data_IF_796226162901
#
_entry.id   IF_796226162901
#
_cell.length_a   1.000
_cell.length_b   1.000
_cell.length_c   1.000
_cell.angle_alpha   90.00
_cell.angle_beta   90.00
_cell.angle_gamma   90.00
#
_symmetry.space_group_name_H-M   'P 1'
#
loop_
_entity.id
_entity.type
_entity.pdbx_description
1 polymer ?
#
# COMPACT_ATOMS: atom_id res chain seq x y z
N UNK A 1 23.01 -5.41 -6.09
CA UNK A 1 22.00 -5.99 -7.11
C UNK A 1 21.77 -7.33 -6.16
N UNK A 2 22.88 -8.06 -6.79
CA UNK A 2 22.22 -10.14 -5.49
C UNK A 2 21.95 -9.43 -4.39
N UNK A 3 22.91 -8.86 -3.70
CA UNK A 3 22.46 -8.78 -2.26
C UNK A 3 20.81 -8.29 -1.81
N UNK A 4 20.80 -7.62 -3.00
CA UNK A 4 19.03 -7.49 -2.63
C UNK A 4 18.20 -8.27 -2.95
N UNK A 5 18.11 -9.06 -4.10
CA UNK A 5 17.52 -10.05 -4.81
C UNK A 5 17.84 -11.62 -3.46
N UNK A 6 18.61 -11.62 -2.95
CA UNK A 6 18.53 -12.73 -1.81
C UNK A 6 17.57 -12.59 -1.07
N UNK A 7 16.97 -11.06 -0.59
CA UNK A 7 16.31 -10.69 0.18
C UNK A 7 15.20 -11.04 -0.16
N UNK A 8 14.78 -10.13 -1.01
CA UNK A 8 13.50 -10.01 -1.97
C UNK A 8 13.17 -10.88 -3.33
N UNK A 9 14.08 -11.44 -3.53
CA UNK A 9 14.37 -12.34 -4.51
C UNK A 9 12.90 -13.16 -4.87
N UNK A 10 12.63 -14.00 -3.82
CA UNK A 10 11.84 -14.95 -3.32
C UNK A 10 10.53 -14.35 -3.60
N UNK A 11 9.63 -15.41 -4.29
CA UNK A 11 8.45 -15.07 -4.57
C UNK A 11 7.50 -15.23 -3.43
N UNK A 12 6.57 -13.98 -3.73
CA UNK A 12 5.49 -13.38 -2.32
C UNK A 12 6.41 -11.89 -1.41
N UNK A 13 8.04 -12.23 -1.35
CA UNK A 13 8.55 -11.53 -0.18
C UNK A 13 7.93 -9.67 -0.91
N UNK A 14 8.38 -9.16 -2.02
CA UNK A 14 7.99 -7.97 -2.25
C UNK A 14 5.96 -7.43 -2.43
N UNK A 15 5.34 -8.95 -2.36
CA UNK A 15 3.76 -9.03 -2.00
C UNK A 15 3.59 -8.60 -0.37
N UNK A 16 4.53 -9.60 0.05
CA UNK A 16 4.43 -9.39 1.79
C UNK A 16 4.52 -7.63 1.94
N UNK A 17 5.51 -7.09 1.20
CA UNK A 17 5.70 -5.71 1.66
C UNK A 17 4.93 -4.68 1.50
N UNK A 18 4.68 -4.86 -0.09
CA UNK A 18 3.43 -4.16 -0.52
C UNK A 18 2.33 -4.19 0.39
N UNK A 19 1.59 -4.96 0.90
CA UNK A 19 0.47 -5.33 1.86
C UNK A 19 1.25 -4.45 3.58
N UNK A 20 2.13 -4.37 3.84
CA UNK A 20 3.00 -3.57 5.11
C UNK A 20 3.30 -1.71 4.30
N UNK A 21 3.02 -1.78 2.97
CA UNK A 21 2.76 -0.54 2.96
C UNK A 21 2.32 0.92 3.67
N UNK A 22 0.95 0.71 3.43
CA UNK A 22 -0.46 1.08 4.18
C UNK A 22 -0.59 1.06 5.42
N UNK A 23 0.40 0.26 6.74
CA UNK A 23 0.65 0.19 7.87
C UNK A 23 0.84 -1.48 8.58
N UNK A 24 0.58 -1.34 9.64
CA UNK A 24 0.74 -2.96 10.07
C UNK A 24 -0.03 -3.91 9.86
N UNK A 25 -0.59 -4.63 9.86
CA UNK A 25 -1.03 -6.04 9.96
C UNK A 25 -0.72 -7.23 10.36
N UNK A 26 -2.02 -7.95 10.77
CA UNK A 26 -2.09 -9.12 11.77
C UNK A 26 -1.73 -9.50 10.80
N UNK A 27 -1.31 -11.43 10.99
CA UNK A 27 -1.04 -12.26 10.02
C UNK A 27 -2.27 -12.70 9.30
N UNK A 28 -3.41 -12.85 9.64
CA UNK A 28 -4.57 -12.82 9.23
C UNK A 28 -5.17 -12.06 8.25
N UNK A 29 -5.03 -10.90 8.54
CA UNK A 29 -4.96 -9.59 7.26
C UNK A 29 -4.36 -9.86 6.28
N UNK A 30 -2.79 -10.20 6.70
CA UNK A 30 -2.21 -10.49 5.32
C UNK A 30 -2.43 -11.61 4.58
N UNK A 31 -3.16 -12.96 5.07
CA UNK A 31 -3.20 -14.13 4.52
C UNK A 31 -4.67 -13.31 3.40
N UNK A 32 -5.93 -13.07 4.03
CA UNK A 32 -6.70 -12.37 3.44
C UNK A 32 -6.56 -11.72 2.19
N UNK A 33 -5.20 -10.98 2.25
CA UNK A 33 -4.87 -9.74 1.16
C UNK A 33 -4.23 -10.41 0.36
N UNK A 34 -3.89 -11.75 0.51
CA UNK A 34 -2.89 -12.59 -0.30
C UNK A 34 -3.47 -14.07 -0.21
N UNK A 35 -4.75 -14.55 -0.76
CA UNK A 35 -5.56 -15.91 -1.09
C UNK A 35 -4.57 -16.91 -1.47
N UNK A 36 -3.88 -16.42 -2.55
CA UNK A 36 -2.73 -17.48 -3.23
C UNK A 36 -1.89 -18.06 -2.25
N UNK A 37 -1.41 -17.58 -1.39
CA UNK A 37 -0.81 -18.01 -0.44
C UNK A 37 -0.66 -19.05 0.75
N UNK A 38 -0.11 -19.56 1.05
CA UNK A 38 -0.22 -20.82 1.71
C UNK A 38 0.39 -20.04 3.43
N UNK A 39 -0.49 -20.35 4.21
CA UNK A 39 -0.38 -20.44 5.56
C UNK A 39 1.21 -20.26 5.76
N UNK A 40 1.66 -21.75 5.57
CA UNK A 40 3.25 -21.77 5.66
C UNK A 40 3.85 -21.16 5.27
N UNK A 41 4.23 -20.78 3.77
CA UNK A 41 4.80 -19.91 3.07
C UNK A 41 4.70 -18.35 3.54
N UNK A 42 3.70 -18.06 3.73
CA UNK A 42 3.45 -16.77 4.79
C UNK A 42 4.25 -16.95 5.75
N UNK A 43 4.26 -17.48 7.05
CA UNK A 43 5.23 -17.89 7.97
C UNK A 43 6.30 -17.30 7.48
N UNK A 44 7.01 -18.63 6.48
CA UNK A 44 7.86 -18.17 6.21
C UNK A 44 8.70 -16.96 5.64
N UNK A 45 7.88 -16.23 4.30
CA UNK A 45 8.48 -15.30 3.84
C UNK A 45 8.38 -14.39 5.41
N UNK A 46 7.46 -14.25 6.42
CA UNK A 46 7.42 -13.16 7.28
C UNK A 46 8.95 -13.36 8.34
N UNK A 47 9.40 -14.22 8.14
CA UNK A 47 10.33 -14.65 9.19
C UNK A 47 11.99 -14.42 8.04
N UNK A 48 11.74 -14.51 6.99
CA UNK A 48 12.92 -14.23 6.21
C UNK A 48 13.13 -12.64 6.06
N UNK A 49 12.19 -12.27 5.95
CA UNK A 49 12.12 -10.58 6.16
C UNK A 49 12.31 -10.06 6.99
N UNK A 50 11.83 -10.54 8.42
CA UNK A 50 12.11 -10.52 9.89
C UNK A 50 13.48 -10.23 10.12
N UNK A 51 14.27 -11.73 9.48
CA UNK A 51 16.06 -11.37 9.92
C UNK A 51 16.69 -10.87 8.93
N UNK A 52 16.12 -10.54 7.83
CA UNK A 52 16.66 -9.32 7.23
C UNK A 52 16.68 -7.83 7.62
N UNK A 53 15.87 -7.89 8.38
CA UNK A 53 15.61 -6.57 8.89
C UNK A 53 14.17 -5.24 8.31
N UNK A 54 13.80 -5.84 7.26
CA UNK A 54 12.93 -5.48 6.46
C UNK A 54 11.44 -5.27 7.36
N UNK A 55 11.12 -5.95 8.33
CA UNK A 55 10.25 -6.34 9.08
C UNK A 55 10.41 -6.47 10.50
N UNK A 56 9.40 -5.96 11.05
CA UNK A 56 9.28 -6.59 12.67
C UNK A 56 7.74 -6.96 13.34
N UNK A 57 8.27 -7.59 13.97
CA UNK A 57 6.98 -7.86 14.93
C UNK A 57 6.63 -6.55 15.88
N UNK A 58 5.56 -6.33 15.95
CA UNK A 58 4.91 -6.04 16.85
C UNK A 58 3.30 -5.97 17.92
N UNK A 59 3.46 -5.50 19.07
CA UNK A 59 2.03 -6.00 19.39
C UNK A 59 0.94 -4.26 19.76
N UNK A 60 0.21 -4.28 19.28
CA UNK A 60 -0.90 -3.26 19.44
C UNK A 60 -1.41 -2.91 21.14
N UNK A 61 -1.27 -2.18 21.54
CA UNK A 61 -2.06 -2.02 22.95
C UNK A 61 -3.31 -2.48 23.05
N UNK A 62 -4.18 -2.59 24.19
CA UNK A 62 -5.32 -3.04 24.81
C UNK A 62 -5.91 -1.86 24.32
N UNK A 63 -7.17 -1.76 23.98
CA UNK A 63 -7.98 -3.35 23.50
C UNK A 63 -7.58 -4.64 22.54
N UNK A 64 -7.25 -4.14 22.01
CA UNK A 64 -7.04 -5.12 20.95
C UNK A 64 -6.15 -5.95 21.13
N UNK A 65 -5.07 -5.80 21.30
CA UNK A 65 -3.87 -6.59 21.96
C UNK A 65 -3.48 -7.72 20.69
N UNK A 66 -3.23 -7.45 19.84
CA UNK A 66 -3.23 -8.35 18.80
C UNK A 66 -1.17 -8.28 18.37
N UNK A 67 -1.20 -9.18 17.91
CA UNK A 67 0.37 -9.25 17.17
C UNK A 67 0.17 -8.52 15.68
N UNK A 68 0.82 -7.92 15.40
CA UNK A 68 1.21 -7.20 14.31
C UNK A 68 2.36 -7.22 13.83
N UNK A 69 2.75 -7.60 11.98
CA UNK A 69 3.98 -7.13 11.22
C UNK A 69 3.59 -5.72 10.74
N UNK A 70 5.14 -4.77 10.76
CA UNK A 70 5.38 -3.78 10.05
C UNK A 70 6.27 -3.56 9.24
N UNK A 71 6.26 -2.84 8.19
CA UNK A 71 8.15 -2.24 8.43
C UNK A 71 8.93 -1.41 8.81
N UNK A 72 10.01 -1.57 8.76
CA UNK A 72 11.10 -0.87 9.36
C UNK A 72 11.61 0.04 8.34
N UNK A 73 12.47 1.19 8.64
CA UNK A 73 12.43 1.90 8.08
C UNK A 73 13.35 1.37 7.19
N UNK A 74 14.18 0.61 6.55
CA UNK A 74 14.83 -0.10 5.89
C UNK A 74 13.56 -0.53 4.88
N UNK A 75 12.66 -1.29 5.21
CA UNK A 75 11.46 -2.11 4.62
C UNK A 75 10.77 -1.08 4.18
N UNK A 76 10.65 0.19 4.57
CA UNK A 76 9.76 1.77 4.18
C UNK A 76 10.73 2.07 2.89
N UNK A 77 11.95 2.03 2.79
CA UNK A 77 12.84 2.44 1.49
C UNK A 77 12.73 1.23 -0.33
N UNK A 78 11.90 0.24 0.30
CA UNK A 78 11.25 -0.33 -0.82
C UNK A 78 9.89 0.18 -1.57
N UNK A 79 9.66 0.68 -0.87
CA UNK A 79 8.00 1.44 -1.40
C UNK A 79 8.33 2.08 -3.02
N UNK A 80 9.33 2.70 -3.54
CA UNK A 80 9.49 3.21 -4.45
C UNK A 80 10.23 2.02 -6.08
N UNK A 81 11.00 0.76 -5.71
CA UNK A 81 10.93 -0.23 -6.18
C UNK A 81 9.41 -0.78 -6.46
N UNK A 82 8.53 -1.29 -5.34
CA UNK A 82 7.16 -1.91 -5.29
C UNK A 82 6.60 -0.81 -6.57
N UNK A 83 6.52 0.34 -6.21
CA UNK A 83 5.95 1.35 -7.21
C UNK A 83 6.48 1.33 -8.65
N UNK A 84 7.82 1.35 -8.53
CA UNK A 84 8.20 0.98 -10.03
C UNK A 84 7.95 -0.40 -10.72
N UNK A 85 7.94 -1.17 -9.87
CA UNK A 85 7.66 -2.64 -10.54
C UNK A 85 6.36 -2.53 -10.97
N UNK A 86 5.10 -2.15 -10.08
CA UNK A 86 4.04 -1.81 -10.36
C UNK A 86 3.13 -0.78 -11.82
N UNK A 87 4.64 0.40 -11.90
CA UNK A 87 4.22 0.78 -13.29
C UNK A 87 4.77 0.03 -14.36
N UNK A 88 5.80 -0.82 -14.41
CA UNK A 88 6.45 -1.39 -15.21
C UNK A 88 5.06 -2.94 -15.48
N UNK A 89 4.54 -3.29 -14.76
CA UNK A 89 3.66 -4.40 -14.94
C UNK A 89 2.36 -3.69 -15.45
N UNK A 90 2.10 -2.66 -15.10
CA UNK A 90 0.29 -1.60 -15.54
C UNK A 90 0.66 -1.52 -16.87
N UNK A 91 1.94 -1.76 -18.10
CA UNK A 91 1.61 -1.94 -19.36
C UNK A 91 1.53 -3.09 -20.24
N UNK A 92 1.64 -4.02 -19.29
CA UNK A 92 1.09 -5.72 -20.02
C UNK A 92 -0.31 -5.38 -19.66
N UNK A 93 -0.86 -6.32 -21.03
CA UNK A 93 -2.71 -6.80 -20.54
C UNK A 93 -3.09 -7.11 -19.14
N UNK A 94 -3.99 -6.74 -18.94
CA UNK A 94 -4.64 -7.86 -17.70
C UNK A 94 -4.68 -9.10 -17.67
N UNK A 95 -4.20 -9.99 -17.43
CA UNK A 95 -5.13 -11.38 -17.65
C UNK A 95 -6.07 -11.80 -17.75
N UNK A 96 -6.64 -12.64 -18.75
CA UNK A 96 -8.07 -12.47 -18.57
C UNK A 96 -8.48 -13.52 -17.61
N UNK A 97 -9.61 -12.82 -16.76
CA UNK A 97 -10.21 -13.52 -15.57
C UNK A 97 -11.09 -12.40 -14.34
N UNK A 98 -11.66 -12.90 -13.94
CA UNK A 98 -12.29 -11.64 -12.78
C UNK A 98 -10.80 -12.00 -11.72
N UNK A 99 -10.12 -10.48 -11.26
CA UNK A 99 -8.77 -10.16 -10.22
C UNK A 99 -9.88 -9.84 -9.70
N UNK A 100 -10.84 -10.01 -8.59
CA UNK A 100 -10.97 -9.57 -7.43
C UNK A 100 -9.75 -8.92 -6.83
N UNK A 101 -9.54 -7.24 -7.04
CA UNK A 101 -8.74 -6.31 -6.29
C UNK A 101 -8.87 -6.04 -5.08
N UNK A 102 -8.17 -6.84 -4.01
CA UNK A 102 -8.25 -5.94 -2.82
C UNK A 102 -7.86 -4.55 -2.68
N UNK A 103 -8.80 -4.12 -1.18
CA UNK A 103 -8.35 -2.73 -0.86
C UNK A 103 -7.25 -1.72 -0.92
N UNK A 104 -6.36 -2.78 -0.53
CA UNK A 104 -4.57 -2.10 -0.17
C UNK A 104 -4.19 -2.49 -1.82
N UNK A 105 -4.34 -3.12 -2.90
CA UNK A 105 -4.13 -3.41 -4.34
C UNK A 105 -4.71 -1.98 -4.94
N UNK A 106 -5.73 -1.81 -4.95
CA UNK A 106 -6.35 -0.55 -5.37
C UNK A 106 -5.50 1.01 -5.25
N UNK A 107 -5.79 0.99 -3.71
CA UNK A 107 -4.18 2.28 -2.88
C UNK A 107 -3.07 2.21 -3.76
N UNK A 108 -2.67 0.98 -4.23
CA UNK A 108 -0.92 0.84 -4.25
C UNK A 108 -1.06 1.39 -5.96
N UNK A 109 -2.16 0.42 -6.50
CA UNK A 109 -2.55 1.54 -7.75
C UNK A 109 -2.51 2.68 -8.35
N UNK A 110 -3.54 3.41 -7.06
CA UNK A 110 -3.73 4.55 -7.32
C UNK A 110 -2.10 5.26 -6.70
N UNK A 111 -1.63 5.16 -6.08
CA UNK A 111 -0.20 5.56 -5.83
C UNK A 111 1.24 5.37 -7.24
N UNK A 112 0.35 4.45 -7.37
CA UNK A 112 1.31 3.89 -8.79
C UNK A 112 1.23 4.72 -9.92
N UNK A 113 -0.41 4.85 -10.32
CA UNK A 113 -0.87 5.90 -11.30
C UNK A 113 -0.77 7.39 -11.38
N UNK A 114 -0.43 7.62 -9.66
CA UNK A 114 -0.24 9.22 -9.49
C UNK A 114 0.10 10.00 -10.28
N UNK A 115 -0.10 11.00 -11.34
CA UNK A 115 0.78 11.94 -11.97
C UNK A 115 0.63 13.12 -11.19
N UNK A 116 2.16 13.35 -11.22
CA UNK A 116 2.10 14.90 -9.92
C UNK A 116 1.56 15.89 -11.42
N UNK A 117 2.14 16.28 -12.60
CA UNK A 117 1.54 17.08 -13.71
C UNK A 117 -0.22 17.16 -14.04
N UNK A 118 -0.55 16.21 -13.58
CA UNK A 118 -1.98 16.41 -13.72
C UNK A 118 -2.46 17.14 -12.30
N UNK A 119 -2.00 16.70 -11.44
CA UNK A 119 -2.62 17.08 -10.27
C UNK A 119 -1.94 18.63 -9.37
N UNK A 120 -1.41 19.36 -9.77
CA UNK A 120 -0.05 20.53 -9.45
C UNK A 120 -1.63 21.52 -8.31
N UNK A 121 -3.07 21.44 -9.29
CA UNK A 121 -4.28 22.22 -8.12
C UNK A 121 -4.69 21.42 -7.02
N UNK A 122 -3.73 19.94 -6.62
CA UNK A 122 -4.23 19.73 -5.10
C UNK A 122 -2.60 19.25 -4.67
N UNK A 123 -1.77 20.03 -4.84
CA UNK A 123 -0.54 20.45 -3.57
C UNK A 123 -1.36 21.13 -2.45
N UNK A 124 -0.86 20.52 -1.28
CA UNK A 124 -0.82 20.61 -0.22
C UNK A 124 -2.66 20.85 0.38
N UNK A 125 -3.60 19.92 -0.46
CA UNK A 125 -4.91 19.57 -0.08
C UNK A 125 -4.60 18.30 0.14
N UNK A 126 -5.64 17.69 1.15
CA UNK A 126 -5.97 15.60 2.09
C UNK A 126 -7.24 15.85 1.45
N UNK A 127 -7.21 14.37 0.95
CA UNK A 127 -8.48 13.40 0.71
C UNK A 127 -8.64 12.34 1.00
N UNK A 128 -10.08 12.55 2.13
CA UNK A 128 -10.77 10.98 2.03
C UNK A 128 -11.18 10.16 1.62
N UNK A 129 -10.40 8.84 1.42
CA UNK A 129 -10.45 8.00 0.12
C UNK A 129 -11.53 6.62 1.18
N UNK A 130 -12.66 6.70 0.99
CA UNK A 130 -13.18 5.42 1.45
C UNK A 130 -13.87 4.34 0.78
N UNK A 131 -13.34 3.25 0.76
CA UNK A 131 -13.19 1.57 -0.19
C UNK A 131 -13.80 0.68 0.73
N UNK A 132 -14.58 0.36 0.34
CA UNK A 132 -15.30 -0.56 1.34
C UNK A 132 -16.09 -0.10 3.14
N UNK A 133 -14.97 -0.64 3.69
CA UNK A 133 -15.34 -0.58 5.24
C UNK A 133 -14.21 0.26 5.88
N UNK A 134 -13.19 0.92 4.82
CA UNK A 134 -11.43 0.98 5.51
C UNK A 134 -12.05 2.80 5.19
N UNK A 135 -10.99 3.17 5.66
CA UNK A 135 -10.73 4.75 5.26
C UNK A 135 -9.19 4.97 4.94
N UNK A 136 -8.95 6.32 4.13
CA UNK A 136 -7.68 6.43 4.04
C UNK A 136 -7.16 7.44 3.97
N UNK A 137 -6.71 8.36 3.96
CA UNK A 137 -6.17 9.75 4.22
C UNK A 137 -4.75 9.83 2.85
N UNK A 138 -5.33 10.62 1.64
CA UNK A 138 -4.48 10.92 0.62
C UNK A 138 -4.01 12.52 0.51
N UNK A 139 -2.64 12.53 0.57
CA UNK A 139 -2.28 13.89 0.13
C UNK A 139 -0.90 13.16 -0.69
N UNK A 140 -1.45 14.65 -1.76
CA UNK A 140 -0.09 15.10 -2.68
C UNK A 140 0.84 15.78 -1.92
N UNK A 141 1.80 15.00 -2.34
CA UNK A 141 3.37 15.68 -1.57
C UNK A 141 4.80 15.59 -1.65
N UNK A 142 5.44 16.61 -2.40
CA UNK A 142 7.12 16.38 -3.09
C UNK A 142 6.80 15.36 -4.52
N UNK A 143 5.28 15.52 -5.53
CA UNK A 143 5.77 14.59 -6.43
C UNK A 143 5.10 13.05 -6.44
N UNK A 144 4.53 12.86 -5.55
CA UNK A 144 3.70 11.39 -4.99
C UNK A 144 2.55 11.96 -4.68
N UNK A 145 1.94 10.95 -4.04
CA UNK A 145 0.76 10.32 -2.85
C UNK A 145 1.01 9.81 -2.36
N UNK A 146 1.55 10.79 -0.65
CA UNK A 146 0.99 9.89 0.25
C UNK A 146 -0.10 9.26 0.80
N UNK A 147 -0.44 7.75 1.26
CA UNK A 147 -1.67 7.64 1.67
C UNK A 147 -1.16 7.14 2.62
N UNK A 148 -2.21 7.10 3.68
CA UNK A 148 -2.09 6.43 5.29
C UNK A 148 -3.83 5.76 5.58
N UNK A 149 -3.82 4.60 6.04
CA UNK A 149 -4.95 4.03 6.57
C UNK A 149 -4.77 5.01 8.17
N UNK A 150 -6.08 5.81 8.05
CA UNK A 150 -6.04 6.56 8.84
C UNK A 150 -7.62 6.82 9.61
N UNK A 151 -7.48 6.92 10.78
CA UNK A 151 -8.97 7.71 11.33
C UNK A 151 -8.98 8.99 11.20
N UNK A 152 -10.17 9.61 10.59
CA UNK A 152 -9.99 10.81 10.11
C UNK A 152 -9.73 11.67 10.81
N UNK A 153 -8.30 12.79 11.01
CA UNK A 153 -8.67 13.54 11.11
C UNK A 153 -9.58 14.82 10.89
N UNK A 154 -10.16 15.21 12.19
CA UNK A 154 -11.16 16.48 12.27
C UNK A 154 -10.65 17.53 11.18
N UNK A 155 -10.17 17.72 10.29
CA UNK A 155 -10.16 18.98 9.17
C UNK A 155 -11.35 18.91 8.48
N UNK A 156 -12.04 19.56 8.28
CA UNK A 156 -12.86 19.65 7.37
C UNK A 156 -12.82 19.63 5.95
N UNK A 157 -13.01 18.87 5.14
CA UNK A 157 -12.76 18.71 3.81
C UNK A 157 -12.78 19.87 3.22
N UNK A 158 -11.59 20.31 2.28
CA UNK A 158 -12.14 21.28 1.63
C UNK A 158 -12.63 20.91 0.51
N UNK A 159 -13.81 20.68 0.16
CA UNK A 159 -14.21 20.49 -0.91
C UNK A 159 -13.79 21.50 -2.40
N UNK A 160 -12.91 20.45 -3.15
CA UNK A 160 -12.93 21.39 -4.55
C UNK A 160 -13.95 21.65 -5.32
N UNK A 161 -14.76 22.45 -5.38
CA UNK A 161 -15.56 22.88 -6.16
C UNK A 161 -14.98 22.64 -7.90
N UNK A 162 -15.17 21.37 -8.46
CA UNK A 162 -14.92 21.20 -9.91
C UNK A 162 -15.71 21.88 -10.80
N UNK A 163 -15.75 23.06 -11.53
CA UNK A 163 -16.36 23.65 -12.29
C UNK A 163 -16.84 22.77 -13.59
N UNK A 164 -18.37 22.21 -13.48
CA UNK A 164 -18.81 21.49 -14.70
C UNK A 164 -18.83 22.44 -15.82
N UNK A 165 -18.18 22.87 -16.37
CA UNK A 165 -18.40 23.96 -17.49
C UNK A 165 -19.48 22.84 -18.33
N UNK A 166 -20.85 23.24 -18.37
CA UNK A 166 -21.92 22.78 -19.12
C UNK A 166 -21.46 23.25 -20.78
N UNK A 167 -20.59 22.68 -21.56
CA UNK A 167 -21.40 22.86 -22.69
C UNK A 167 -22.60 22.59 -23.61
N UNK A 168 -23.12 24.34 -23.84
CA UNK A 168 -24.20 23.92 -24.82
C UNK A 168 -23.66 23.27 -26.39
#
# INVERSE_FOLDING_TARGET
MARALDVIGERWALLVVRELLLGAKRFTDLRAGMPNLSPDLLSQRLRDLEQAGVLRRDRLPPPIAAQVYELTDRGRELEPVVLGLGRWGSRAPFPPGNTTLGVDSLIMALKTLYDPGRADGLVGSSFELRLADQRFEARPRNGRLDVARGAASPVPPRTPRIPVTASC
#
